data_IF_905379054518
#
_entry.id   IF_905379054518
#
_cell.length_a   1.000
_cell.length_b   1.000
_cell.length_c   1.000
_cell.angle_alpha   90.00
_cell.angle_beta   90.00
_cell.angle_gamma   90.00
#
_symmetry.space_group_name_H-M   'P 1'
#
loop_
_entity.id
_entity.type
_entity.pdbx_description
1 polymer ?
#
# COMPACT_ATOMS: atom_id res chain seq x y z
N UNK A 1 0.23 11.78 7.54
CA UNK A 1 -0.57 9.83 7.40
C UNK A 1 -1.44 10.77 6.76
N UNK A 2 -2.41 11.80 6.76
CA UNK A 2 -3.69 12.58 5.98
C UNK A 2 -2.68 12.39 4.45
N UNK A 3 -1.31 13.61 4.38
CA UNK A 3 -0.93 13.09 2.91
C UNK A 3 -1.14 12.11 2.28
N UNK A 4 -0.17 11.14 2.62
CA UNK A 4 -0.25 9.65 1.58
C UNK A 4 -1.85 8.84 1.50
N UNK A 5 -2.51 9.56 2.36
CA UNK A 5 -4.08 8.58 2.46
C UNK A 5 -4.78 9.50 1.16
N UNK A 6 -4.51 10.74 0.72
CA UNK A 6 -5.14 11.79 0.05
C UNK A 6 -4.38 11.38 -0.86
N UNK A 7 -2.95 11.52 -1.72
CA UNK A 7 -2.26 11.10 -2.72
C UNK A 7 -2.72 9.31 -2.98
N UNK A 8 -2.66 8.74 -2.20
CA UNK A 8 -2.82 7.43 -2.87
C UNK A 8 -4.61 7.22 -3.10
N UNK A 9 -5.44 7.66 -2.17
CA UNK A 9 -6.88 7.49 -2.16
C UNK A 9 -7.60 8.45 -3.34
N UNK A 10 -7.37 9.99 -2.75
CA UNK A 10 -7.86 11.21 -3.82
C UNK A 10 -7.33 11.36 -5.31
N UNK A 11 -5.87 10.84 -5.60
CA UNK A 11 -4.95 10.71 -6.89
C UNK A 11 -4.61 9.82 -7.20
N UNK A 12 -3.93 9.10 -7.23
CA UNK A 12 -3.82 7.66 -7.51
C UNK A 12 -4.98 6.56 -8.02
N UNK A 13 -5.66 6.47 -7.23
CA UNK A 13 -7.12 5.17 -7.06
C UNK A 13 -8.21 5.98 -8.06
N UNK A 14 -8.46 7.26 -7.90
CA UNK A 14 -9.38 7.99 -8.29
C UNK A 14 -8.87 8.40 -9.97
N UNK A 15 -7.45 9.01 -9.89
CA UNK A 15 -7.04 8.32 -11.42
C UNK A 15 -6.77 7.55 -12.44
N UNK A 16 -6.73 6.41 -11.77
CA UNK A 16 -6.73 5.02 -12.57
C UNK A 16 -8.19 4.66 -13.17
N UNK A 17 -9.42 5.00 -11.88
CA UNK A 17 -10.61 5.24 -12.17
C UNK A 17 -11.08 5.84 -13.33
N UNK A 18 -10.64 6.79 -13.45
CA UNK A 18 -10.79 7.77 -14.32
C UNK A 18 -10.75 7.70 -16.08
N UNK A 19 -9.27 6.67 -15.87
CA UNK A 19 -8.74 6.27 -17.12
C UNK A 19 -8.95 4.77 -17.12
N UNK A 20 -10.18 4.25 -16.77
CA UNK A 20 -10.69 2.94 -17.24
C UNK A 20 -9.57 1.51 -16.15
N UNK A 21 -8.64 2.06 -15.70
CA UNK A 21 -8.26 0.96 -14.59
C UNK A 21 -8.23 0.88 -13.35
N UNK A 22 -8.28 -0.21 -12.66
CA UNK A 22 -8.78 -0.57 -12.06
C UNK A 22 -8.02 -0.23 -10.11
N UNK A 23 -9.12 -0.08 -9.41
CA UNK A 23 -8.51 -0.05 -7.66
C UNK A 23 -8.08 -1.39 -7.07
N UNK A 24 -7.83 -1.34 -5.86
CA UNK A 24 -7.59 -1.86 -5.06
C UNK A 24 -8.38 -1.97 -3.51
N UNK A 25 -9.24 -2.87 -3.29
CA UNK A 25 -10.14 -2.92 -1.91
C UNK A 25 -9.08 -2.76 -1.06
N UNK A 26 -9.08 -1.51 0.19
CA UNK A 26 -9.10 -1.09 0.96
C UNK A 26 -9.41 -1.40 2.47
N UNK A 27 -9.53 -2.23 3.55
CA UNK A 27 -10.33 -2.71 4.37
C UNK A 27 -11.02 -2.05 5.13
N UNK A 28 -10.70 -0.82 4.79
CA UNK A 28 -11.65 0.56 5.51
C UNK A 28 -12.20 1.03 3.83
N UNK A 29 -13.54 0.99 4.18
CA UNK A 29 -14.42 1.78 3.04
C UNK A 29 -14.60 0.86 2.03
N UNK A 30 -14.44 -0.49 1.95
CA UNK A 30 -15.07 -1.33 0.96
C UNK A 30 -16.71 -1.57 0.83
N UNK A 31 -18.01 -1.50 -0.16
CA UNK A 31 -18.74 -1.60 -0.60
C UNK A 31 -18.87 -2.82 -2.17
N UNK A 32 -19.05 -3.87 -1.34
CA UNK A 32 -19.94 -4.71 -2.38
C UNK A 32 -21.15 -5.54 -2.84
N UNK A 33 -21.15 -5.37 -4.13
CA UNK A 33 -22.80 -5.82 -4.49
C UNK A 33 -23.10 -7.29 -4.02
N UNK A 34 -24.49 -7.81 -3.56
CA UNK A 34 -24.43 -9.19 -2.60
C UNK A 34 -24.19 -9.60 -4.00
N UNK A 35 -24.52 -9.93 -5.09
CA UNK A 35 -24.29 -10.60 -6.17
C UNK A 35 -22.81 -11.09 -6.58
N UNK A 36 -22.00 -10.17 -5.59
CA UNK A 36 -20.68 -10.30 -5.78
C UNK A 36 -20.42 -11.30 -4.85
N UNK A 37 -20.70 -11.20 -3.50
CA UNK A 37 -20.98 -12.26 -2.46
C UNK A 37 -21.68 -14.07 -2.09
N UNK A 38 -22.67 -13.21 -3.48
CA UNK A 38 -22.84 -14.94 -3.20
C UNK A 38 -22.37 -15.57 -3.95
N UNK A 39 -22.34 -14.68 -5.40
CA UNK A 39 -20.84 -15.59 -6.61
C UNK A 39 -20.12 -16.26 -6.16
N UNK A 40 -19.24 -15.05 -5.58
CA UNK A 40 -17.70 -15.81 -5.17
C UNK A 40 -17.20 -15.74 -3.65
N UNK A 41 -18.05 -15.50 -2.61
CA UNK A 41 -18.37 -15.67 -1.48
C UNK A 41 -16.82 -14.97 -0.55
N UNK A 42 -16.66 -15.33 0.62
CA UNK A 42 -15.89 -14.40 1.00
C UNK A 42 -14.50 -15.27 1.47
N UNK A 43 -13.25 -15.54 0.49
CA UNK A 43 -12.10 -16.67 0.60
C UNK A 43 -10.74 -16.24 0.62
N UNK A 44 -10.83 -14.60 1.26
CA UNK A 44 -9.33 -14.25 1.56
C UNK A 44 -9.56 -14.10 3.15
N UNK A 45 -8.89 -14.91 3.72
CA UNK A 45 -8.26 -15.43 5.26
C UNK A 45 -6.80 -14.71 5.70
N UNK A 46 -6.56 -13.99 4.74
CA UNK A 46 -4.88 -13.94 4.98
C UNK A 46 -4.98 -12.46 5.92
N UNK A 47 -3.62 -12.34 6.38
CA UNK A 47 -3.64 -10.56 7.17
C UNK A 47 -3.71 -9.74 5.89
N UNK A 48 -3.65 -10.15 4.63
CA UNK A 48 -3.60 -8.70 3.61
C UNK A 48 -4.85 -9.30 2.91
N UNK A 49 -6.24 -9.41 3.89
CA UNK A 49 -7.52 -10.10 3.14
C UNK A 49 -8.02 -8.85 1.99
N UNK A 50 -8.01 -7.56 2.44
CA UNK A 50 -8.58 -6.66 1.47
C UNK A 50 -7.84 -6.98 0.05
N UNK A 51 -6.45 -6.71 -0.05
CA UNK A 51 -5.52 -7.09 -1.11
C UNK A 51 -6.17 -8.54 -1.74
N UNK A 52 -5.91 -9.21 -0.97
CA UNK A 52 -6.10 -10.68 -1.98
C UNK A 52 -7.36 -11.02 -2.56
N UNK A 53 -8.26 -10.78 -1.96
CA UNK A 53 -9.70 -10.66 -2.18
C UNK A 53 -9.94 -9.38 -3.63
N UNK A 54 -9.78 -8.93 -3.70
CA UNK A 54 -9.19 -7.63 -4.85
C UNK A 54 -8.56 -8.79 -6.06
N UNK A 55 -7.26 -8.82 -5.60
CA UNK A 55 -7.01 -10.10 -7.06
C UNK A 55 -7.85 -11.17 -7.20
N UNK A 56 -8.61 -12.10 -6.42
CA UNK A 56 -9.56 -13.06 -6.55
C UNK A 56 -10.65 -12.56 -7.70
N UNK A 57 -11.22 -11.33 -7.29
CA UNK A 57 -12.23 -10.74 -7.88
C UNK A 57 -11.85 -10.00 -9.26
N UNK A 58 -10.30 -9.50 -9.31
CA UNK A 58 -9.90 -8.96 -10.50
C UNK A 58 -9.72 -10.23 -11.78
N UNK A 59 -9.05 -11.88 -10.79
CA UNK A 59 -8.78 -13.07 -11.79
C UNK A 59 -10.22 -12.86 -12.26
N UNK A 60 -11.13 -13.32 -11.20
CA UNK A 60 -12.37 -13.46 -12.03
C UNK A 60 -13.41 -12.38 -12.33
N UNK A 61 -12.68 -11.37 -13.42
CA UNK A 61 -12.89 -10.58 -14.23
C UNK A 61 -14.03 -9.71 -13.59
N UNK A 62 -14.00 -9.36 -12.22
CA UNK A 62 -14.52 -8.52 -11.69
C UNK A 62 -13.93 -6.93 -11.59
N UNK A 63 -14.90 -6.08 -11.85
CA UNK A 63 -13.93 -4.33 -11.91
C UNK A 63 -14.50 -3.89 -9.98
N UNK A 64 -13.28 -3.23 -9.59
CA UNK A 64 -12.95 -2.84 -8.87
C UNK A 64 -12.77 -1.35 -8.98
N UNK A 65 -13.58 -0.14 -9.01
CA UNK A 65 -13.43 1.33 -8.56
C UNK A 65 -13.53 1.77 -7.70
N UNK A 66 -12.62 2.73 -7.67
CA UNK A 66 -12.21 3.88 -6.66
C UNK A 66 -13.64 4.67 -6.77
N UNK A 67 -14.64 5.16 -5.79
CA UNK A 67 -15.37 6.48 -5.59
C UNK A 67 -14.80 7.48 -4.38
N UNK A 68 -14.45 8.64 -5.37
CA UNK A 68 -13.95 10.02 -4.15
C UNK A 68 -14.84 10.60 -3.72
N UNK A 69 -16.53 10.58 -3.80
CA UNK A 69 -17.75 10.93 -3.06
C UNK A 69 -17.89 9.91 -1.47
N UNK A 70 -17.42 8.79 -1.67
CA UNK A 70 -17.57 7.57 -0.75
C UNK A 70 -16.73 8.22 0.39
N UNK A 71 -16.94 9.18 1.76
CA UNK A 71 -15.89 8.92 3.01
C UNK A 71 -16.01 8.07 3.79
N UNK A 72 -14.84 7.91 4.11
CA UNK A 72 -14.68 6.67 5.54
C UNK A 72 -13.91 7.10 6.51
N UNK A 73 -14.65 7.41 7.84
CA UNK A 73 -13.83 8.08 8.80
C UNK A 73 -12.79 6.79 9.60
N UNK A 74 -11.72 6.85 9.75
CA UNK A 74 -11.36 5.54 10.93
C UNK A 74 -10.53 6.46 11.91
N UNK A 75 -10.16 5.99 13.04
CA UNK A 75 -9.14 6.35 13.55
C UNK A 75 -8.20 6.14 13.59
N UNK A 76 -6.89 6.88 13.67
CA UNK A 76 -5.38 6.98 13.08
C UNK A 76 -4.92 5.98 14.71
N UNK A 77 -3.84 5.51 14.29
CA UNK A 77 -2.84 5.34 15.76
C UNK A 77 -2.31 6.25 16.90
N UNK A 78 -2.89 5.88 17.87
CA UNK A 78 -2.67 7.11 18.71
C UNK A 78 -1.06 7.18 19.35
N UNK A 79 -0.49 6.14 19.07
CA UNK A 79 1.08 6.43 19.74
C UNK A 79 1.56 4.99 18.85
N UNK A 80 3.21 5.39 18.60
CA UNK A 80 4.16 4.58 18.14
C UNK A 80 3.99 3.48 18.28
N UNK A 81 4.07 2.75 19.46
CA UNK A 81 4.07 1.16 19.19
C UNK A 81 3.01 0.93 18.71
N UNK A 82 1.50 1.57 18.35
CA UNK A 82 0.41 1.17 17.95
C UNK A 82 0.34 0.95 16.65
N UNK A 83 0.98 2.51 15.86
CA UNK A 83 1.47 2.41 15.03
C UNK A 83 2.78 1.68 13.77
N UNK A 84 3.41 1.13 14.74
CA UNK A 84 4.60 0.31 14.24
C UNK A 84 4.06 -0.98 14.00
N UNK A 85 3.07 -1.91 14.87
CA UNK A 85 2.02 -2.61 15.18
C UNK A 85 1.44 -3.00 14.20
N UNK A 86 0.71 -2.13 13.75
CA UNK A 86 -0.41 -2.10 12.26
C UNK A 86 0.27 -1.48 11.39
N UNK A 87 1.24 -1.07 10.85
CA UNK A 87 2.39 -1.03 9.87
C UNK A 87 2.73 -2.20 9.75
N UNK A 88 3.27 -3.25 10.50
CA UNK A 88 4.18 -4.48 10.44
C UNK A 88 3.36 -5.37 9.83
N UNK A 89 1.91 -5.22 9.82
CA UNK A 89 1.24 -6.12 10.02
C UNK A 89 0.81 -6.15 8.47
N UNK A 90 0.13 -4.69 8.04
CA UNK A 90 0.00 -4.72 6.65
C UNK A 90 1.28 -4.57 5.74
N UNK A 91 2.39 -4.64 6.35
CA UNK A 91 3.48 -4.71 5.06
C UNK A 91 3.36 -6.22 5.18
N UNK A 92 3.55 -6.87 6.10
CA UNK A 92 3.87 -8.63 6.06
C UNK A 92 2.43 -9.45 5.09
N UNK A 93 1.26 -8.69 5.73
CA UNK A 93 -0.20 -9.10 4.58
C UNK A 93 0.01 -8.57 3.45
N UNK A 94 0.78 -7.50 2.77
CA UNK A 94 1.52 -6.87 1.19
C UNK A 94 1.98 -8.32 0.62
N UNK A 95 2.96 -8.05 1.42
CA UNK A 95 3.66 -9.63 1.02
C UNK A 95 3.79 -10.88 1.05
N UNK A 96 3.24 -10.79 1.61
CA UNK A 96 1.95 -12.51 1.54
C UNK A 96 1.06 -12.56 0.48
N UNK A 97 0.92 -11.43 0.41
CA UNK A 97 -0.33 -11.56 -0.92
C UNK A 97 0.35 -11.29 -2.50
N UNK A 98 1.00 -10.36 -2.22
CA UNK A 98 2.57 -10.41 -3.54
C UNK A 98 2.92 -11.41 -3.75
N UNK A 99 3.81 -12.28 -3.07
CA UNK A 99 4.28 -13.24 -3.14
C UNK A 99 3.79 -14.77 -3.72
N UNK A 100 2.18 -14.66 -3.50
CA UNK A 100 1.31 -15.67 -3.87
C UNK A 100 0.59 -15.02 -4.95
N UNK A 101 0.21 -14.02 -5.27
CA UNK A 101 -0.55 -13.43 -6.73
C UNK A 101 -0.39 -13.01 -7.61
N UNK A 102 1.15 -11.97 -7.86
CA UNK A 102 1.32 -10.93 -8.76
C UNK A 102 1.34 -11.80 -9.79
N UNK A 103 2.01 -13.19 -10.01
CA UNK A 103 2.37 -14.14 -10.82
C UNK A 103 1.11 -14.39 -12.15
N UNK A 104 -0.12 -14.82 -10.99
CA UNK A 104 -0.91 -15.12 -11.55
C UNK A 104 -1.97 -13.62 -12.54
N UNK A 105 -1.49 -12.50 -11.50
CA UNK A 105 -2.06 -11.59 -12.41
C UNK A 105 -1.21 -11.11 -13.61
N UNK A 106 -0.09 -11.16 -13.64
CA UNK A 106 0.81 -11.35 -14.51
C UNK A 106 0.22 -12.21 -15.66
N UNK A 107 0.30 -13.54 -15.71
CA UNK A 107 0.51 -14.88 -16.19
C UNK A 107 -1.00 -13.80 -16.81
N UNK A 108 -2.16 -14.21 -16.08
CA UNK A 108 -3.81 -13.64 -16.96
C UNK A 108 -3.75 -12.43 -17.87
N UNK A 109 -3.23 -11.27 -17.26
CA UNK A 109 -3.08 -10.17 -18.04
C UNK A 109 -2.09 -10.32 -19.22
N UNK A 110 -1.32 -11.48 -19.08
CA UNK A 110 -0.56 -11.53 -20.78
C UNK A 110 -1.50 -12.37 -21.73
N UNK A 111 -2.23 -12.85 -21.09
CA UNK A 111 -2.89 -14.40 -22.17
C UNK A 111 -4.07 -13.29 -22.65
N UNK A 112 -5.12 -12.48 -21.39
CA UNK A 112 -6.06 -12.04 -21.76
C UNK A 112 -5.81 -10.51 -22.64
N UNK A 113 -4.69 -10.32 -23.12
CA UNK A 113 -4.58 -9.41 -23.36
C UNK A 113 -4.84 -7.70 -22.45
N UNK A 114 -4.85 -7.74 -21.30
CA UNK A 114 -5.55 -7.31 -20.28
C UNK A 114 -4.56 -5.91 -19.44
N UNK A 115 -4.50 -4.88 -19.88
CA UNK A 115 -3.68 -4.20 -19.45
C UNK A 115 -3.97 -3.60 -17.49
N UNK A 116 -4.99 -3.83 -17.51
CA UNK A 116 -5.97 -3.42 -15.95
C UNK A 116 -4.83 -4.40 -15.67
N UNK A 117 -5.22 -5.92 -15.52
CA UNK A 117 -4.49 -6.97 -14.76
C UNK A 117 -2.97 -6.74 -14.41
N UNK A 118 -2.22 -6.32 -15.57
CA UNK A 118 -0.77 -6.07 -15.68
C UNK A 118 -0.74 -4.92 -14.27
N UNK A 119 -1.42 -3.88 -14.81
CA UNK A 119 -1.68 -2.93 -13.64
C UNK A 119 -1.32 -3.28 -12.32
N UNK A 120 -2.70 -4.13 -12.08
CA UNK A 120 -2.82 -4.30 -10.78
C UNK A 120 -1.61 -4.63 -10.18
N UNK A 121 -1.12 -6.20 -10.93
CA UNK A 121 0.09 -6.68 -10.86
C UNK A 121 1.18 -5.23 -10.01
N UNK A 122 0.88 -4.78 -11.14
CA UNK A 122 2.42 -3.68 -10.71
C UNK A 122 2.44 -2.87 -9.45
N UNK A 123 0.97 -2.30 -9.12
CA UNK A 123 0.16 -1.70 -8.23
C UNK A 123 0.48 -2.59 -6.82
N UNK A 124 0.09 -3.78 -6.92
CA UNK A 124 0.92 -4.85 -5.65
C UNK A 124 2.27 -4.42 -5.82
N UNK A 125 2.96 -5.09 -6.34
CA UNK A 125 4.52 -5.17 -6.71
C UNK A 125 5.06 -4.06 -6.18
N UNK A 126 4.47 -2.77 -6.37
CA UNK A 126 5.49 -1.21 -6.06
C UNK A 126 5.64 -1.35 -4.49
N UNK A 127 6.71 -1.01 -3.90
CA UNK A 127 6.89 -0.49 -3.07
C UNK A 127 6.06 0.54 -2.61
N UNK A 128 5.84 1.21 -1.72
CA UNK A 128 5.35 2.34 -0.99
C UNK A 128 5.91 3.66 -1.20
N UNK A 129 5.25 4.94 -0.97
CA UNK A 129 6.10 6.14 -1.40
C UNK A 129 7.43 6.13 -0.08
N UNK A 130 7.35 5.59 1.18
CA UNK A 130 8.27 5.72 2.43
C UNK A 130 9.44 5.11 1.62
N UNK A 131 9.15 3.77 1.01
CA UNK A 131 10.40 2.73 1.10
C UNK A 131 10.89 3.09 -0.50
N UNK A 132 10.38 3.55 -1.76
CA UNK A 132 11.17 4.39 -2.74
C UNK A 132 11.65 5.68 -2.22
N UNK A 133 11.58 6.64 -1.64
CA UNK A 133 12.12 7.48 -0.98
C UNK A 133 13.04 7.04 -0.25
N UNK A 134 13.38 5.91 0.64
CA UNK A 134 14.95 5.42 1.19
C UNK A 134 15.52 5.14 0.63
N UNK A 135 14.94 4.08 -0.59
CA UNK A 135 16.13 3.53 -1.80
C UNK A 135 16.49 4.50 -2.67
N UNK A 136 15.87 5.22 -2.96
CA UNK A 136 15.85 6.38 -4.07
C UNK A 136 17.37 7.30 -2.97
N UNK A 137 17.22 7.50 -1.87
CA UNK A 137 18.12 8.31 -0.98
C UNK A 137 19.95 7.40 -0.59
N UNK A 138 19.41 6.37 -0.47
CA UNK A 138 20.17 5.51 -0.57
C UNK A 138 21.21 5.04 -1.77
N UNK A 139 20.48 4.84 -2.81
CA UNK A 139 21.36 5.19 -4.20
C UNK A 139 22.36 6.66 -4.11
N UNK A 140 21.63 7.48 -3.88
CA UNK A 140 21.60 9.12 -4.16
C UNK A 140 23.54 8.96 -2.83
N UNK A 141 23.10 8.71 -1.96
CA UNK A 141 24.13 8.74 -0.92
C UNK A 141 25.44 7.66 -1.87
N UNK A 142 25.22 6.69 -1.71
CA UNK A 142 25.96 5.52 -2.04
C UNK A 142 26.67 6.17 -3.80
N UNK A 143 25.69 6.49 -4.58
CA UNK A 143 26.49 6.67 -5.90
C UNK A 143 27.13 7.98 -5.51
N UNK A 144 27.18 9.04 -5.15
CA UNK A 144 27.70 10.16 -4.65
C UNK A 144 29.35 10.13 -4.76
N UNK A 145 29.96 9.71 -4.10
CA UNK A 145 31.50 8.97 -4.22
C UNK A 145 32.40 8.98 -5.52
N UNK A 146 31.44 8.26 -6.32
CA UNK A 146 31.89 7.53 -7.54
C UNK A 146 30.95 8.58 -9.05
N UNK A 147 30.62 9.53 -8.79
CA UNK A 147 29.93 10.59 -9.88
C UNK A 147 30.41 10.57 -11.10
N UNK A 148 32.13 10.71 -11.32
CA UNK A 148 32.18 10.85 -12.30
C UNK A 148 32.68 8.95 -13.17
N UNK A 149 31.98 8.43 -12.66
CA UNK A 149 32.13 7.25 -13.32
C UNK A 149 30.37 6.67 -14.02
N UNK A 150 30.38 6.69 -15.27
CA UNK A 150 29.12 6.52 -16.13
C UNK A 150 28.07 5.81 -14.89
N UNK A 151 28.52 4.33 -14.56
CA UNK A 151 27.10 4.19 -14.16
C UNK A 151 26.65 4.82 -13.04
N UNK A 152 27.96 4.99 -11.70
CA UNK A 152 27.63 5.55 -10.94
C UNK A 152 26.90 7.00 -10.85
N UNK A 153 27.18 7.85 -11.64
CA UNK A 153 26.94 8.88 -12.34
C UNK A 153 25.19 9.25 -13.34
N UNK A 154 25.01 7.91 -13.40
CA UNK A 154 23.48 7.65 -14.16
C UNK A 154 22.88 7.23 -12.91
N UNK A 155 23.03 6.42 -12.26
CA UNK A 155 22.55 5.96 -10.93
C UNK A 155 22.11 7.43 -9.89
N UNK A 156 22.86 8.34 -9.97
CA UNK A 156 23.08 9.26 -9.12
C UNK A 156 21.93 10.03 -9.81
N UNK A 157 21.92 10.58 -10.54
CA UNK A 157 21.15 11.33 -11.32
C UNK A 157 19.50 11.01 -11.49
N UNK A 158 19.41 9.49 -11.66
CA UNK A 158 17.99 8.81 -11.75
C UNK A 158 18.06 8.79 -10.78
N UNK A 159 18.28 8.58 -9.37
CA UNK A 159 17.85 8.68 -7.94
C UNK A 159 17.72 10.13 -7.22
N UNK A 160 18.50 11.23 -8.11
CA UNK A 160 18.06 12.80 -7.38
C UNK A 160 16.70 12.68 -8.02
N UNK A 161 16.37 12.23 -9.24
CA UNK A 161 15.18 12.58 -10.50
C UNK A 161 13.84 12.09 -9.42
N UNK A 162 14.33 10.96 -9.21
CA UNK A 162 12.73 10.10 -8.50
C UNK A 162 12.72 10.85 -6.78
N UNK A 163 13.84 11.40 -6.29
CA UNK A 163 13.54 12.07 -4.72
C UNK A 163 12.66 13.12 -5.35
N UNK A 164 12.96 14.39 -6.51
CA UNK A 164 12.62 15.21 -6.80
C UNK A 164 10.68 15.02 -7.19
N UNK A 165 10.87 13.84 -7.89
CA UNK A 165 9.57 13.28 -8.34
C UNK A 165 8.54 13.18 -7.34
N UNK A 166 9.35 12.08 -6.58
CA UNK A 166 8.32 12.04 -5.14
C UNK A 166 8.18 13.52 -4.22
N UNK A 167 8.86 14.20 -3.72
CA UNK A 167 8.82 15.51 -3.10
C UNK A 167 7.94 16.56 -3.96
N UNK A 168 7.79 16.53 -5.06
CA UNK A 168 6.86 17.06 -6.05
C UNK A 168 5.65 16.65 -5.70
N UNK A 169 5.35 15.19 -5.55
CA UNK A 169 3.83 14.36 -5.71
C UNK A 169 3.66 15.00 -3.99
N UNK A 170 4.50 14.32 -3.08
CA UNK A 170 4.00 15.17 -1.85
C UNK A 170 3.56 16.48 -1.48
N UNK A 171 4.26 17.34 -1.93
CA UNK A 171 4.07 18.98 -2.42
C UNK A 171 2.44 19.06 -2.83
N UNK A 172 2.23 18.44 -3.81
CA UNK A 172 0.96 18.26 -4.74
C UNK A 172 -0.35 18.17 -3.13
N UNK A 173 0.04 17.09 -2.63
CA UNK A 173 -0.78 16.02 -1.22
C UNK A 173 -0.63 16.92 -0.28
N UNK A 174 0.50 17.90 0.00
CA UNK A 174 0.03 18.65 1.52
C UNK A 174 -1.06 19.67 0.79
N UNK A 175 -0.85 20.24 -0.33
CA UNK A 175 -1.82 21.50 -0.32
C UNK A 175 -2.94 20.83 -0.99
N UNK A 176 -3.28 19.42 -1.08
CA UNK A 176 -4.73 18.69 -1.21
C UNK A 176 -4.90 18.66 0.08
N UNK A 177 -4.57 18.37 0.92
CA UNK A 177 -5.00 17.92 2.57
C UNK A 177 -5.83 19.34 3.17
N UNK A 178 -6.81 19.21 4.24
CA UNK A 178 -7.73 20.36 4.98
C UNK A 178 -6.78 21.35 6.02
N UNK A 179 -5.82 20.36 5.84
CA UNK A 179 -4.58 21.39 7.13
C UNK A 179 -3.41 21.30 6.93
N UNK A 180 -2.90 22.00 5.67
CA UNK A 180 -0.91 22.31 4.61
C UNK A 180 -0.48 22.27 6.16
N UNK A 181 -0.43 23.31 6.68
CA UNK A 181 0.37 23.96 7.53
C UNK A 181 0.90 22.56 8.61
N UNK A 182 -0.10 21.86 9.08
CA UNK A 182 0.20 20.51 9.91
C UNK A 182 0.93 20.20 9.66
N UNK A 183 0.78 19.67 7.74
CA UNK A 183 0.89 18.76 7.07
C UNK A 183 2.93 19.07 7.05
N UNK A 184 2.99 21.01 6.39
CA UNK A 184 4.41 21.13 6.20
C UNK A 184 5.17 20.97 7.67
N UNK A 185 4.57 20.91 8.57
CA UNK A 185 5.28 20.70 10.10
C UNK A 185 5.94 19.45 9.85
N UNK A 186 4.51 18.22 9.41
CA UNK A 186 4.86 16.74 9.83
C UNK A 186 6.69 16.87 8.84
N UNK A 187 6.92 17.58 7.73
CA UNK A 187 8.29 17.14 7.26
C UNK A 187 9.31 17.33 8.61
N UNK A 188 9.73 17.84 9.31
CA UNK A 188 10.83 18.05 9.76
C UNK A 188 10.74 16.67 10.84
N UNK A 189 9.88 15.52 11.15
CA UNK A 189 9.72 13.83 11.36
C UNK A 189 10.29 13.42 10.10
N UNK A 190 11.06 13.15 9.07
CA UNK A 190 11.25 12.93 7.79
C UNK A 190 12.51 12.24 8.14
N UNK A 191 13.08 12.59 8.58
CA UNK A 191 14.57 12.22 8.56
C UNK A 191 14.49 11.06 9.63
N UNK A 192 13.58 11.03 10.64
CA UNK A 192 13.38 9.74 11.71
C UNK A 192 11.97 9.07 11.51
N UNK A 193 11.24 8.92 10.31
CA UNK A 193 9.89 8.67 9.82
C UNK A 193 10.73 7.45 8.83
N UNK A 194 11.74 8.25 7.58
CA UNK A 194 11.94 7.28 6.70
C UNK A 194 12.86 5.74 7.34
N UNK A 195 13.71 5.68 7.41
CA UNK A 195 14.13 4.64 8.68
C UNK A 195 13.17 3.91 9.46
N UNK A 196 12.71 4.59 9.86
CA UNK A 196 11.54 3.66 10.67
C UNK A 196 10.67 2.75 9.64
N UNK A 197 9.73 3.36 8.59
CA UNK A 197 9.47 2.93 7.84
C UNK A 197 9.92 2.34 7.12
N UNK A 198 11.08 2.27 6.64
CA UNK A 198 12.26 1.09 6.12
C UNK A 198 12.26 -0.48 7.15
N UNK A 199 12.35 0.01 8.39
CA UNK A 199 12.82 -0.70 8.94
C UNK A 199 11.77 -2.36 9.14
N UNK A 200 10.34 -1.52 9.30
CA UNK A 200 9.00 -1.75 9.38
C UNK A 200 8.45 -2.55 8.14
N UNK A 201 9.45 -2.22 6.79
CA UNK A 201 8.76 -2.60 5.64
C UNK A 201 9.62 -3.99 5.52
N UNK A 202 10.70 -4.04 6.23
CA UNK A 202 12.13 -5.33 6.15
C UNK A 202 11.88 -6.25 7.03
N UNK A 203 11.22 -5.69 7.97
CA UNK A 203 10.61 -7.14 9.10
C UNK A 203 9.40 -7.43 8.47
N UNK A 204 8.30 -6.52 7.77
CA UNK A 204 7.47 -6.97 6.94
C UNK A 204 7.17 -8.17 6.00
N UNK A 205 8.71 -7.89 5.33
CA UNK A 205 8.90 -8.75 3.55
C UNK A 205 9.58 -10.30 4.58
N UNK A 206 10.17 -10.02 5.58
CA UNK A 206 10.24 -11.17 6.68
C UNK A 206 9.25 -12.17 7.50
N UNK A 207 8.40 -11.62 7.30
CA UNK A 207 7.01 -12.12 7.88
C UNK A 207 6.95 -11.70 9.47
N UNK A 208 7.21 -11.25 9.88
CA UNK A 208 7.24 -10.44 11.49
C UNK A 208 6.14 -10.08 11.88
N UNK A 209 4.98 -9.75 10.55
CA UNK A 209 3.52 -9.36 11.42
C UNK A 209 2.69 -10.63 11.27
N UNK A 210 2.90 -11.33 10.61
CA UNK A 210 2.10 -12.59 9.79
C UNK A 210 1.63 -13.59 11.78
N UNK A 211 3.12 -13.36 12.87
CA UNK A 211 2.57 -14.38 13.91
C UNK A 211 1.83 -13.70 14.99
N UNK A 212 0.88 -12.22 14.71
CA UNK A 212 -0.21 -11.68 15.96
C UNK A 212 -1.29 -11.95 15.37
N UNK A 213 -1.64 -11.98 14.14
CA UNK A 213 -3.17 -12.39 13.79
C UNK A 213 -3.88 -13.50 14.50
N UNK A 214 -3.01 -14.62 14.38
CA UNK A 214 -4.01 -15.95 14.82
C UNK A 214 -4.39 -16.14 16.15
N UNK A 215 -3.35 -15.42 16.80
CA UNK A 215 -3.92 -15.45 18.79
C UNK A 215 -5.51 -14.78 18.97
N UNK A 216 -5.50 -13.41 18.02
CA UNK A 216 -7.04 -12.46 18.97
C UNK A 216 -8.37 -12.91 18.99
N UNK A 217 -7.85 -13.79 17.26
CA UNK A 217 -9.76 -14.35 16.96
C UNK A 217 -9.76 -15.45 17.51
N UNK A 218 -9.02 -16.65 18.82
CA UNK A 218 -9.36 -17.76 19.07
C UNK A 218 -9.97 -17.23 20.93
N UNK A 219 -9.24 -16.10 21.77
CA UNK A 219 -9.57 -15.68 22.53
C UNK A 219 -11.52 -14.87 22.67
N UNK A 220 -11.74 -14.41 21.72
CA UNK A 220 -13.09 -13.97 21.82
C UNK A 220 -14.56 -14.26 21.38
N UNK A 221 -13.87 -15.81 21.15
CA UNK A 221 -15.00 -16.40 20.67
C UNK A 221 -15.31 -17.52 21.89
N UNK A 222 -14.08 -17.70 22.63
CA UNK A 222 -14.31 -18.70 24.09
C UNK A 222 -14.86 -18.12 25.66
N UNK A 223 -15.29 -16.77 24.95
CA UNK A 223 -15.54 -15.75 26.28
C UNK A 223 -18.11 -15.73 26.23
N UNK A 224 -17.66 -16.01 25.15
CA UNK A 224 -19.42 -16.39 24.44
C UNK A 224 -20.34 -17.25 24.98
N UNK A 225 -19.80 -18.67 25.52
CA UNK A 225 -20.43 -19.45 25.83
C UNK A 225 -20.61 -19.97 27.12
N UNK A 226 -20.17 -19.10 27.72
CA UNK A 226 -20.36 -19.59 29.65
C UNK A 226 -21.61 -18.73 30.22
N UNK A 227 -22.20 -17.70 29.19
CA UNK A 227 -23.96 -17.74 30.41
C UNK A 227 -24.87 -18.01 29.37
N UNK A 228 -25.76 -18.99 29.42
CA UNK A 228 -27.02 -19.48 29.35
C UNK A 228 -27.37 -20.72 29.21
#
# INVERSE_FOLDING_TARGET
MAVTGVLRNGRYYAGKTAIGLQGMLTGTGMCLGTEILERHGWTAFSVGEDWEFSVELLLGGQKIYFNPLAKTFAKESQNFKQASHQRLRWASGRYAVMGSKVSALIRQGILTSSISLIDSAVTLFAPNYSSQASLALLCLVGSWVNVGDPFWGFTFYWAAALIAAIASYFVLGIFSTEAPGKALVGLVLVPVFLPWRLTIELLGMLGYGRRHWGRRSRSATSSKHVNR
#
